data_IF_828469396479
#
_entry.id   IF_828469396479
#
_cell.length_a   1.000
_cell.length_b   1.000
_cell.length_c   1.000
_cell.angle_alpha   90.00
_cell.angle_beta   90.00
_cell.angle_gamma   90.00
#
_symmetry.space_group_name_H-M   'P 1'
#
loop_
_entity.id
_entity.type
_entity.pdbx_description
1 polymer ?
#
# COMPACT_ATOMS: atom_id res chain seq x y z
N UNK A 1 28.54 2.32 -20.32
CA UNK A 1 28.14 2.88 -20.19
C UNK A 1 27.45 3.88 -19.28
N UNK A 2 26.32 3.24 -19.45
CA UNK A 2 25.19 3.71 -18.95
C UNK A 2 24.69 3.53 -17.57
N UNK A 3 25.87 2.48 -17.04
CA UNK A 3 25.14 1.77 -16.17
C UNK A 3 25.27 2.17 -14.63
N UNK A 4 26.45 3.37 -14.61
CA UNK A 4 26.57 4.33 -13.52
C UNK A 4 24.91 5.02 -13.63
N UNK A 5 24.41 5.86 -14.48
CA UNK A 5 23.40 6.67 -14.73
C UNK A 5 22.17 5.85 -14.17
N UNK A 6 22.20 4.58 -14.63
CA UNK A 6 21.12 3.93 -14.31
C UNK A 6 20.99 3.77 -13.06
N UNK A 7 22.08 3.12 -12.51
CA UNK A 7 22.09 2.89 -10.49
C UNK A 7 21.58 4.40 -10.69
N UNK A 8 22.08 5.62 -10.11
CA UNK A 8 21.43 6.30 -9.69
C UNK A 8 20.18 7.10 -10.12
N UNK A 9 19.45 6.34 -11.30
CA UNK A 9 18.01 6.31 -11.49
C UNK A 9 17.52 5.67 -10.61
N UNK A 10 17.78 4.56 -10.63
CA UNK A 10 17.25 3.23 -9.89
C UNK A 10 17.34 3.70 -7.97
N UNK A 11 17.87 4.08 -7.80
CA UNK A 11 18.16 4.45 -6.05
C UNK A 11 17.49 5.70 -6.21
N UNK A 12 17.26 6.77 -6.97
CA UNK A 12 16.89 7.78 -6.40
C UNK A 12 14.94 7.47 -6.83
N UNK A 13 14.60 6.58 -7.19
CA UNK A 13 13.10 6.37 -7.59
C UNK A 13 12.87 5.45 -6.28
N UNK A 14 13.92 4.25 -5.67
CA UNK A 14 13.42 3.63 -4.78
C UNK A 14 13.68 4.49 -3.84
N UNK A 15 14.28 5.36 -3.37
CA UNK A 15 14.18 6.78 -2.05
C UNK A 15 12.44 7.22 -2.47
N UNK A 16 12.26 7.34 -3.67
CA UNK A 16 10.93 8.33 -3.70
C UNK A 16 10.07 7.34 -3.75
N UNK A 17 9.94 6.44 -3.53
CA UNK A 17 8.62 5.03 -3.31
C UNK A 17 8.90 5.02 -2.04
N UNK A 18 9.95 5.09 -1.02
CA UNK A 18 10.13 4.26 0.30
C UNK A 18 9.97 5.96 0.80
N UNK A 19 9.45 7.03 -0.13
CA UNK A 19 9.07 8.14 0.89
C UNK A 19 7.68 8.17 0.78
N UNK A 20 6.78 7.23 0.50
CA UNK A 20 5.53 7.31 0.77
C UNK A 20 5.14 6.05 1.76
N UNK A 21 6.20 5.24 1.72
CA UNK A 21 5.72 4.56 2.94
C UNK A 21 4.83 4.48 3.83
N UNK A 22 5.55 5.00 4.82
CA UNK A 22 4.45 5.88 5.72
C UNK A 22 2.85 6.39 5.48
N UNK A 23 3.14 7.41 4.81
CA UNK A 23 1.32 7.42 4.38
C UNK A 23 0.61 6.68 3.79
N UNK A 24 1.45 5.72 2.88
CA UNK A 24 0.40 4.96 1.87
C UNK A 24 -0.03 3.67 3.52
N UNK A 25 0.77 3.41 4.22
CA UNK A 25 0.38 2.54 5.03
C UNK A 25 -0.48 3.38 6.23
N UNK A 26 -0.94 4.67 6.63
CA UNK A 26 -1.67 5.20 6.97
C UNK A 26 -2.98 5.24 6.55
N UNK A 27 -2.99 5.15 4.85
CA UNK A 27 -4.12 5.26 4.20
C UNK A 27 -4.60 3.83 4.03
N UNK A 28 -3.86 2.81 4.41
CA UNK A 28 -4.65 1.13 4.01
C UNK A 28 -4.69 1.14 5.69
N UNK A 29 -4.55 1.60 6.37
CA UNK A 29 -4.95 1.10 7.62
C UNK A 29 -6.56 2.14 7.53
N UNK A 30 -6.06 3.00 7.23
CA UNK A 30 -7.49 4.15 7.40
C UNK A 30 -8.35 3.11 6.30
N UNK A 31 -8.47 2.98 5.42
CA UNK A 31 -9.45 2.08 4.42
C UNK A 31 -9.38 1.08 5.25
N UNK A 32 -8.70 0.27 5.94
CA UNK A 32 -9.37 -0.83 6.52
C UNK A 32 -10.15 -1.12 7.88
N UNK A 33 -10.29 0.11 8.25
CA UNK A 33 -10.84 0.75 9.36
C UNK A 33 -12.47 0.88 8.94
N UNK A 34 -12.51 1.58 7.87
CA UNK A 34 -13.80 1.64 7.01
C UNK A 34 -14.40 0.74 7.08
N UNK A 35 -13.44 -0.33 6.70
CA UNK A 35 -14.62 -2.00 5.69
C UNK A 35 -14.99 -2.36 7.16
N UNK A 36 -13.41 -3.00 8.32
CA UNK A 36 -14.31 -3.44 9.39
C UNK A 36 -15.30 -2.43 9.80
N UNK A 37 -15.71 -1.16 9.93
CA UNK A 37 -17.29 -0.52 10.29
C UNK A 37 -18.16 -0.92 9.72
N UNK A 38 -17.97 -1.00 8.54
CA UNK A 38 -19.11 -1.20 7.79
C UNK A 38 -19.47 -2.67 7.67
N UNK A 39 -18.77 -3.98 8.08
CA UNK A 39 -19.11 -4.88 8.24
C UNK A 39 -19.83 -5.49 9.46
N UNK A 40 -19.24 -4.37 10.16
CA UNK A 40 -19.63 -4.81 11.66
C UNK A 40 -20.96 -4.06 12.07
N UNK A 41 -21.15 -3.14 10.79
CA UNK A 41 -22.39 -2.20 11.18
C UNK A 41 -23.46 -2.92 10.39
N UNK A 42 -23.16 -4.21 9.44
CA UNK A 42 -24.08 -4.76 8.83
C UNK A 42 -24.24 -6.42 9.75
N UNK A 43 -23.88 -6.76 10.59
CA UNK A 43 -23.35 -7.41 10.96
C UNK A 43 -22.44 -8.85 11.01
N UNK A 44 -21.58 -8.44 9.75
CA UNK A 44 -20.58 -9.36 9.34
C UNK A 44 -19.34 -9.02 10.44
N UNK A 45 -18.60 -10.49 10.17
CA UNK A 45 -17.09 -10.58 10.96
C UNK A 45 -16.32 -9.95 10.50
N UNK A 46 -15.98 -9.14 11.52
CA UNK A 46 -14.90 -7.55 11.01
C UNK A 46 -13.98 -8.27 10.61
N UNK A 47 -13.29 -9.79 10.65
CA UNK A 47 -11.84 -10.23 10.62
C UNK A 47 -11.91 -10.23 8.94
N UNK A 48 -13.40 -10.28 8.08
CA UNK A 48 -12.94 -10.69 7.22
C UNK A 48 -12.69 -9.54 5.97
N UNK A 49 -12.24 -8.47 6.57
CA UNK A 49 -12.02 -7.03 5.92
C UNK A 49 -10.95 -7.29 5.19
N UNK A 50 -11.42 -6.96 3.93
CA UNK A 50 -9.97 -6.82 2.93
C UNK A 50 -10.20 -5.59 2.10
N UNK A 51 -8.72 -5.35 1.48
CA UNK A 51 -8.84 -4.06 1.00
C UNK A 51 -8.44 -4.61 -0.88
N UNK A 52 -8.96 -4.46 -1.59
CA UNK A 52 -8.68 -4.73 -3.26
C UNK A 52 -7.22 -3.94 -3.61
N UNK A 53 -6.22 -4.19 -4.12
CA UNK A 53 -4.95 -3.61 -4.55
C UNK A 53 -5.64 -2.57 -5.56
N UNK A 54 -6.05 -2.44 -5.91
CA UNK A 54 -7.06 -1.84 -7.52
C UNK A 54 -7.29 -0.41 -6.11
N UNK A 55 -8.68 -0.83 -4.98
CA UNK A 55 -8.80 0.28 -4.29
C UNK A 55 -7.96 1.09 -3.31
N UNK A 56 -6.47 0.22 -3.02
CA UNK A 56 -5.19 0.94 -2.11
C UNK A 56 -4.42 1.38 -3.21
N UNK A 57 -4.48 1.06 -4.17
CA UNK A 57 -3.52 1.73 -5.70
C UNK A 57 -4.19 3.28 -5.92
N UNK A 58 -5.46 2.78 -6.20
CA UNK A 58 -6.49 3.94 -6.74
C UNK A 58 -6.49 5.26 -5.67
N UNK A 59 -6.73 5.03 -4.15
CA UNK A 59 -7.06 5.99 -3.42
C UNK A 59 -5.44 6.92 -2.97
N UNK A 60 -4.33 5.86 -3.23
CA UNK A 60 -3.22 6.47 -3.14
C UNK A 60 -2.56 7.73 -4.13
N UNK A 61 -3.16 7.40 -5.25
CA UNK A 61 -3.24 8.01 -6.83
C UNK A 61 -3.88 9.18 -6.38
N UNK A 62 -4.62 9.13 -5.63
CA UNK A 62 -5.37 10.19 -5.65
C UNK A 62 -5.09 11.27 -4.31
N UNK A 63 -4.99 10.41 -3.54
CA UNK A 63 -4.57 11.17 -2.05
C UNK A 63 -2.75 11.91 -2.33
N UNK A 64 -2.32 11.04 -3.49
CA UNK A 64 -1.09 11.56 -3.32
C UNK A 64 -0.81 12.15 -4.44
N UNK A 65 -1.46 12.57 -5.31
CA UNK A 65 -1.54 13.01 -6.86
C UNK A 65 -0.17 12.35 -7.84
N UNK A 66 -0.37 11.18 -7.43
CA UNK A 66 0.71 10.36 -8.19
C UNK A 66 -0.04 9.42 -9.35
N UNK A 67 0.40 9.20 -10.27
CA UNK A 67 -0.05 8.07 -11.33
C UNK A 67 -0.40 6.63 -10.89
N UNK A 68 -0.98 6.06 -11.77
CA UNK A 68 -1.34 4.75 -11.25
C UNK A 68 -0.56 3.82 -11.17
N UNK A 69 0.45 4.01 -12.01
CA UNK A 69 1.96 3.29 -11.87
C UNK A 69 2.69 3.30 -10.94
N UNK A 70 2.78 4.51 -10.50
CA UNK A 70 3.61 4.49 -8.84
C UNK A 70 2.89 4.09 -7.91
N UNK A 71 1.82 4.23 -8.01
CA UNK A 71 1.12 3.98 -6.71
C UNK A 71 1.19 2.26 -6.84
N UNK A 72 1.09 1.52 -8.25
CA UNK A 72 1.33 0.24 -8.15
C UNK A 72 2.65 0.00 -7.36
N UNK A 73 3.38 0.76 -8.18
CA UNK A 73 5.24 0.16 -7.48
C UNK A 73 5.10 0.07 -6.25
N UNK A 74 4.57 1.40 -5.73
CA UNK A 74 4.29 1.65 -3.97
C UNK A 74 3.83 0.60 -3.01
N UNK A 75 2.83 -0.17 -3.83
CA UNK A 75 2.25 -1.33 -2.92
C UNK A 75 3.21 -2.58 -3.37
N UNK A 76 4.07 -2.96 -4.35
CA UNK A 76 4.57 -3.97 -4.67
C UNK A 76 5.54 -3.71 -3.50
N UNK A 77 6.29 -2.50 -3.67
CA UNK A 77 7.30 -2.23 -2.72
C UNK A 77 6.96 -2.37 -1.34
N UNK A 78 5.90 -2.65 -0.79
CA UNK A 78 5.39 -2.42 0.61
C UNK A 78 5.79 -3.96 0.86
N UNK A 79 5.02 -4.88 0.00
CA UNK A 79 5.18 -6.28 -0.11
C UNK A 79 5.90 -6.74 0.16
N UNK A 80 7.19 -6.00 -1.12
CA UNK A 80 8.64 -6.87 -0.84
C UNK A 80 8.72 -6.41 0.39
N UNK A 81 8.99 -5.59 1.16
CA UNK A 81 9.75 -5.22 2.56
C UNK A 81 8.61 -5.76 3.60
N UNK A 82 7.90 -6.47 3.26
CA UNK A 82 6.93 -7.01 4.13
C UNK A 82 6.00 -6.08 4.89
N UNK A 83 5.97 -5.36 4.94
CA UNK A 83 5.02 -4.02 5.57
C UNK A 83 3.48 -4.09 5.72
N UNK A 84 3.48 -4.69 3.95
CA UNK A 84 1.89 -5.13 4.13
C UNK A 84 2.02 -6.41 3.67
N UNK A 85 0.40 -6.94 3.82
CA UNK A 85 0.19 -8.73 3.43
C UNK A 85 -0.32 -8.49 2.58
N UNK A 86 -0.30 -9.66 1.29
CA UNK A 86 -0.93 -9.79 0.22
C UNK A 86 -1.21 -11.14 0.02
N UNK A 87 -2.38 -11.46 -0.16
CA UNK A 87 -3.31 -12.58 -0.70
C UNK A 87 -3.95 -12.30 -1.79
N UNK A 88 -3.67 -13.14 -2.99
CA UNK A 88 -4.71 -12.86 -4.50
C UNK A 88 -4.78 -11.33 -4.47
N UNK A 89 -5.90 -10.83 -5.31
CA UNK A 89 -6.03 -9.32 -5.20
C UNK A 89 -5.94 -8.15 -4.14
N UNK A 90 -6.05 -8.89 -2.89
CA UNK A 90 -6.27 -8.04 -1.78
C UNK A 90 -4.76 -7.37 -1.14
N UNK A 91 -4.76 -6.83 0.10
CA UNK A 91 -3.81 -6.50 1.01
C UNK A 91 -4.31 -6.17 2.39
N UNK A 92 -3.61 -6.44 3.28
CA UNK A 92 -3.91 -5.87 4.36
C UNK A 92 -2.97 -5.52 5.48
N UNK A 93 -2.93 -4.44 6.23
CA UNK A 93 -1.92 -4.20 7.08
C UNK A 93 -1.25 -5.39 7.91
N UNK A 94 0.07 -5.29 7.98
CA UNK A 94 0.59 -6.78 8.53
C UNK A 94 0.29 -6.32 10.08
N UNK A 95 -0.23 -7.67 10.45
CA UNK A 95 -0.51 -7.90 12.09
C UNK A 95 0.72 -7.79 12.82
N UNK A 96 0.57 -6.98 14.17
CA UNK A 96 1.74 -6.99 15.24
C UNK A 96 3.14 -6.40 14.84
N UNK A 97 2.81 -5.01 13.85
CA UNK A 97 3.82 -4.76 13.32
C UNK A 97 4.74 -3.76 14.18
N UNK A 98 3.47 -2.88 14.62
CA UNK A 98 3.54 -1.81 15.39
C UNK A 98 3.10 -1.89 16.94
N UNK A 99 3.59 -2.88 17.12
CA UNK A 99 3.16 -3.80 18.24
C UNK A 99 4.42 -3.32 19.27
#
# INVERSE_FOLDING_TARGET
MNSFTQQIKVSRQQSEIQSFYEPALRVLGHLFEVKKQNLRNKGYDENNAAITREEFSQTMAQRFRINQWLAGQIVNSLANADLVQKFGGYVKPKVGVHE
#
